data_IF_506419477170
#
_entry.id   IF_506419477170
#
_cell.length_a   1.000
_cell.length_b   1.000
_cell.length_c   1.000
_cell.angle_alpha   90.00
_cell.angle_beta   90.00
_cell.angle_gamma   90.00
#
_symmetry.space_group_name_H-M   'P 1'
#
loop_
_entity.id
_entity.type
_entity.pdbx_description
1 polymer ?
#
# COMPACT_ATOMS: atom_id res chain seq x y z
N UNK A 1 35.93 5.80 3.13
CA UNK A 1 34.45 6.77 3.79
C UNK A 1 33.38 6.51 2.83
N UNK A 2 32.38 6.42 2.98
CA UNK A 2 30.81 6.75 2.27
C UNK A 2 30.55 8.29 2.01
N UNK A 3 30.35 8.80 0.86
CA UNK A 3 30.12 10.30 0.53
C UNK A 3 29.36 10.92 1.30
N UNK A 4 29.28 12.07 2.29
CA UNK A 4 27.97 12.78 2.75
C UNK A 4 27.23 13.16 2.22
N UNK A 5 27.01 13.43 0.63
CA UNK A 5 26.38 14.10 -0.67
C UNK A 5 25.42 12.50 -0.96
N UNK A 6 25.85 11.39 -0.83
CA UNK A 6 25.30 9.87 -1.38
C UNK A 6 24.48 9.99 -0.07
N UNK A 7 24.78 9.82 1.14
CA UNK A 7 24.34 9.78 2.10
C UNK A 7 22.83 10.78 2.59
N UNK A 8 23.00 12.04 1.85
CA UNK A 8 21.98 13.02 2.01
C UNK A 8 21.14 12.93 1.26
N UNK A 9 21.08 11.83 -0.06
CA UNK A 9 20.80 12.04 -1.57
C UNK A 9 19.92 10.66 -0.97
N UNK A 10 20.55 9.27 -0.55
CA UNK A 10 19.47 8.33 -0.26
C UNK A 10 18.36 8.78 0.92
N UNK A 11 18.53 9.65 1.24
CA UNK A 11 17.87 9.63 2.66
C UNK A 11 16.54 10.95 1.90
N UNK A 12 17.12 12.01 1.35
CA UNK A 12 15.96 12.34 0.26
C UNK A 12 15.02 11.94 -0.36
N UNK A 13 15.45 10.47 -1.33
CA UNK A 13 15.04 9.48 -1.98
C UNK A 13 14.18 8.95 -1.11
N UNK A 14 14.54 8.66 -0.29
CA UNK A 14 13.74 7.28 0.77
C UNK A 14 12.26 8.21 1.30
N UNK A 15 12.75 9.88 1.98
CA UNK A 15 11.54 10.76 2.64
C UNK A 15 10.74 10.98 0.95
N UNK A 16 11.22 11.21 0.12
CA UNK A 16 10.49 11.54 -0.59
C UNK A 16 9.33 10.63 -1.23
N UNK A 17 9.93 9.34 -1.51
CA UNK A 17 9.19 7.92 -2.36
C UNK A 17 7.79 7.44 -0.84
N UNK A 18 8.12 7.72 0.49
CA UNK A 18 7.69 7.49 1.56
C UNK A 18 6.32 8.74 1.80
N UNK A 19 7.18 9.93 1.47
CA UNK A 19 5.54 10.61 1.60
C UNK A 19 4.88 10.19 0.17
N UNK A 20 5.09 10.16 -0.90
CA UNK A 20 4.10 9.65 -2.08
C UNK A 20 3.71 8.82 -1.66
N UNK A 21 4.06 7.95 -0.99
CA UNK A 21 3.48 6.27 -0.49
C UNK A 21 2.30 6.54 0.18
N UNK A 22 2.56 7.44 0.96
CA UNK A 22 1.71 7.65 2.09
C UNK A 22 0.16 8.76 2.09
N UNK A 23 0.69 9.11 0.57
CA UNK A 23 -0.87 10.08 0.15
C UNK A 23 -1.77 8.91 -0.15
N UNK A 24 -1.41 7.68 -0.82
CA UNK A 24 -2.42 7.06 -1.24
C UNK A 24 -2.93 5.53 -0.52
N UNK A 25 -1.97 5.45 0.75
CA UNK A 25 -2.19 4.46 1.95
C UNK A 25 -3.68 4.63 2.60
N UNK A 26 -3.94 6.02 3.53
CA UNK A 26 -4.87 5.91 4.31
C UNK A 26 -6.25 6.61 3.57
N UNK A 27 -6.15 6.42 2.26
CA UNK A 27 -7.11 6.98 1.59
C UNK A 27 -8.03 5.31 0.79
N UNK A 28 -6.83 4.08 0.37
CA UNK A 28 -6.84 3.10 0.43
C UNK A 28 -7.88 2.28 1.89
N UNK A 29 -6.98 2.53 2.80
CA UNK A 29 -7.16 1.69 3.94
C UNK A 29 -8.61 2.46 4.76
N UNK A 30 -9.18 3.64 4.69
CA UNK A 30 -10.47 4.54 4.93
C UNK A 30 -11.96 3.93 3.90
N UNK A 31 -11.04 3.84 2.37
CA UNK A 31 -12.25 3.43 1.49
C UNK A 31 -12.41 1.71 1.58
N UNK A 32 -11.69 1.15 1.53
CA UNK A 32 -12.30 -0.68 1.85
C UNK A 32 -13.36 -0.48 3.04
N UNK A 33 -13.07 -0.07 4.27
CA UNK A 33 -14.07 -0.29 5.21
C UNK A 33 -15.57 0.49 4.58
N UNK A 34 -15.45 1.56 4.14
CA UNK A 34 -16.51 2.34 3.40
C UNK A 34 -17.44 1.30 2.47
N UNK A 35 -16.52 1.18 1.42
CA UNK A 35 -17.18 0.24 1.01
C UNK A 35 -17.80 -1.07 1.25
N UNK A 36 -16.86 -2.05 2.13
CA UNK A 36 -17.37 -2.99 2.89
C UNK A 36 -18.93 -2.74 3.27
N UNK A 37 -18.75 -1.43 4.54
CA UNK A 37 -19.81 -1.15 5.30
C UNK A 37 -21.08 -0.81 3.73
N UNK A 38 -20.71 0.05 2.85
CA UNK A 38 -22.02 0.30 1.79
C UNK A 38 -22.82 -0.88 1.06
N UNK A 39 -21.68 -1.83 0.97
CA UNK A 39 -21.80 -3.63 0.29
C UNK A 39 -22.99 -4.03 1.17
N UNK A 40 -22.12 -4.10 2.15
CA UNK A 40 -22.94 -4.89 3.50
C UNK A 40 -24.50 -4.06 3.79
N UNK A 41 -24.62 -2.84 3.51
CA UNK A 41 -25.86 -2.26 3.74
C UNK A 41 -26.94 -2.42 2.55
N UNK A 42 -26.44 -2.52 1.35
CA UNK A 42 -26.61 -2.96 0.30
C UNK A 42 -27.36 -4.54 0.14
N UNK A 43 -27.11 -5.48 0.87
CA UNK A 43 -27.15 -6.87 0.83
C UNK A 43 -28.15 -7.23 1.54
N UNK A 44 -27.98 -6.22 2.81
CA UNK A 44 -28.98 -6.33 3.90
C UNK A 44 -30.32 -6.03 4.15
N UNK A 45 -30.33 -4.38 3.05
CA UNK A 45 -31.31 -3.47 2.89
C UNK A 45 -32.13 -4.13 1.69
N UNK A 46 -31.83 -4.13 0.76
CA UNK A 46 -31.68 -4.24 -0.71
C UNK A 46 -31.94 -3.36 -1.65
N UNK A 47 -32.14 -2.07 -0.89
CA UNK A 47 -31.71 -0.72 -1.46
C UNK A 47 -30.79 -0.35 -2.55
N UNK A 48 -30.80 0.15 -4.04
CA UNK A 48 -30.18 -0.20 -5.11
C UNK A 48 -29.23 0.88 -5.24
N UNK A 49 -29.63 2.33 -4.47
CA UNK A 49 -28.64 3.52 -3.89
C UNK A 49 -27.45 2.99 -3.61
N UNK A 50 -27.19 2.44 -2.50
CA UNK A 50 -26.27 1.77 -1.82
C UNK A 50 -25.00 0.72 -2.84
N UNK A 51 -25.40 0.11 -3.83
CA UNK A 51 -24.75 -0.92 -4.91
C UNK A 51 -24.06 0.04 -5.75
N UNK A 52 -24.87 1.53 -6.17
CA UNK A 52 -24.47 2.39 -7.03
C UNK A 52 -23.27 3.20 -6.02
N UNK A 53 -23.83 3.65 -5.00
CA UNK A 53 -22.27 4.52 -4.18
C UNK A 53 -21.15 3.67 -4.25
N UNK A 54 -21.48 1.84 -3.76
CA UNK A 54 -20.14 1.14 -3.68
C UNK A 54 -19.71 1.17 -5.13
N UNK A 55 -20.15 1.49 -6.03
CA UNK A 55 -19.58 0.98 -7.62
C UNK A 55 -18.72 2.46 -7.92
N UNK A 56 -19.34 3.90 -7.37
CA UNK A 56 -18.54 4.45 -7.40
C UNK A 56 -17.31 4.89 -7.15
N UNK A 57 -17.71 4.42 -5.51
CA UNK A 57 -16.50 4.60 -4.64
C UNK A 57 -15.44 3.47 -5.28
N UNK A 58 -15.65 2.48 -5.59
CA UNK A 58 -14.58 1.30 -6.47
C UNK A 58 -13.87 1.81 -7.18
N UNK A 59 -14.19 2.19 -7.67
CA UNK A 59 -13.45 3.26 -9.13
C UNK A 59 -12.34 3.92 -8.90
N UNK A 60 -12.49 5.19 -8.31
CA UNK A 60 -11.68 5.46 -7.43
C UNK A 60 -10.70 5.31 -6.20
N UNK A 61 -11.52 3.87 -5.68
CA UNK A 61 -10.67 3.18 -4.68
C UNK A 61 -9.82 2.15 -5.56
N UNK A 62 -9.66 1.88 -6.41
CA UNK A 62 -8.77 0.92 -7.64
C UNK A 62 -8.26 2.23 -7.88
N UNK A 63 -7.86 2.78 -8.88
CA UNK A 63 -7.04 3.90 -9.42
C UNK A 63 -5.83 4.34 -7.88
N UNK A 64 -6.96 4.64 -6.62
CA UNK A 64 -5.72 5.12 -6.05
C UNK A 64 -4.94 3.71 -5.31
N UNK A 65 -5.82 2.80 -5.05
CA UNK A 65 -4.69 1.52 -5.07
C UNK A 65 -3.60 0.89 -5.96
N UNK A 66 -4.06 1.38 -7.08
CA UNK A 66 -2.86 1.01 -8.04
C UNK A 66 -1.72 1.80 -7.83
N UNK A 67 -1.69 2.80 -7.77
CA UNK A 67 -0.86 3.90 -7.33
C UNK A 67 -0.07 3.64 -5.72
N UNK A 68 -0.91 3.27 -5.47
CA UNK A 68 -0.07 2.49 -3.58
C UNK A 68 0.09 1.14 -3.66
N UNK A 69 0.19 0.31 -4.75
CA UNK A 69 0.90 -0.43 -5.36
C UNK A 69 1.72 -0.32 -5.33
N UNK A 70 2.24 0.68 -6.37
CA UNK A 70 3.51 0.83 -7.34
C UNK A 70 4.69 1.45 -6.57
N UNK A 71 4.38 2.67 -5.83
CA UNK A 71 4.32 3.35 -4.91
C UNK A 71 5.85 2.30 -4.00
N UNK A 72 4.21 1.34 -3.25
CA UNK A 72 5.13 0.56 -2.21
C UNK A 72 5.87 -0.06 -2.44
N UNK A 73 5.82 -0.80 -4.28
CA UNK A 73 6.83 -1.71 -4.25
C UNK A 73 8.67 -0.90 -4.41
N UNK A 74 8.50 0.30 -5.23
CA UNK A 74 9.15 0.97 -5.20
C UNK A 74 9.70 1.70 -3.61
N UNK A 75 9.28 0.93 -2.58
CA UNK A 75 9.34 1.50 -1.14
C UNK A 75 10.55 -0.03 -0.56
N UNK A 76 9.84 -1.04 -0.92
CA UNK A 76 10.07 -2.18 -0.75
C UNK A 76 11.72 -2.29 -1.48
N UNK A 77 11.84 -2.49 -2.73
CA UNK A 77 13.19 -2.11 -3.14
C UNK A 77 14.13 -1.37 -2.65
N UNK A 78 13.68 0.03 -2.58
CA UNK A 78 14.23 1.23 -1.96
C UNK A 78 15.22 0.70 -0.77
N UNK A 79 14.58 -0.27 -0.07
CA UNK A 79 15.83 -1.00 1.13
C UNK A 79 16.58 -1.84 0.76
N UNK A 80 16.97 -2.44 -0.50
CA UNK A 80 17.59 -3.07 -1.19
C UNK A 80 19.31 -2.48 -1.55
N UNK A 81 18.47 -1.45 -2.53
CA UNK A 81 19.16 -0.82 -3.55
C UNK A 81 20.54 0.67 -2.40
N UNK A 82 19.62 0.72 -1.82
CA UNK A 82 19.90 2.35 -0.93
C UNK A 82 20.75 2.17 0.44
N UNK A 83 20.00 1.18 0.80
CA UNK A 83 20.39 0.70 2.74
C UNK A 83 20.75 -0.36 2.66
N UNK A 84 21.36 -0.97 1.58
CA UNK A 84 22.27 -2.88 1.80
C UNK A 84 23.28 -2.94 3.30
N UNK A 85 23.57 -1.82 3.80
CA UNK A 85 24.37 -2.09 5.35
C UNK A 85 23.37 -2.29 6.14
N UNK A 86 22.40 -1.19 6.18
CA UNK A 86 21.12 -1.45 6.66
C UNK A 86 20.34 -3.02 6.58
N UNK A 87 19.77 -3.52 5.61
CA UNK A 87 19.08 -4.60 5.37
C UNK A 87 20.16 -5.93 5.64
N UNK A 88 21.68 -5.97 5.85
CA UNK A 88 22.29 -7.40 5.86
C UNK A 88 22.58 -7.22 7.33
N UNK A 89 22.32 -5.94 8.28
CA UNK A 89 22.63 -5.50 9.66
C UNK A 89 21.36 -5.97 10.11
N UNK A 90 20.57 -5.53 9.85
CA UNK A 90 19.22 -5.82 10.36
C UNK A 90 17.67 -6.57 9.80
N UNK A 91 18.22 -7.49 8.80
CA UNK A 91 17.41 -8.26 7.87
C UNK A 91 16.80 -9.65 8.79
N UNK A 92 17.36 -10.06 9.12
CA UNK A 92 17.30 -11.32 10.20
C UNK A 92 15.46 -11.30 11.03
N UNK A 93 15.54 -10.16 11.56
CA UNK A 93 14.53 -9.17 12.22
C UNK A 93 13.14 -8.61 11.78
N UNK A 94 13.48 -7.46 10.69
CA UNK A 94 13.12 -6.54 10.06
C UNK A 94 12.26 -7.32 8.71
N UNK A 95 13.11 -7.96 7.95
CA UNK A 95 12.77 -8.70 7.06
C UNK A 95 11.52 -9.60 7.13
N UNK A 96 11.65 -10.37 8.20
CA UNK A 96 10.50 -11.30 8.35
C UNK A 96 9.31 -11.02 8.45
N UNK A 97 8.88 -9.61 9.02
CA UNK A 97 7.63 -8.92 8.86
C UNK A 97 7.57 -9.02 7.62
N UNK A 98 8.08 -8.04 6.62
CA UNK A 98 8.06 -7.40 5.16
C UNK A 98 7.64 -8.63 4.84
N UNK A 99 8.03 -10.10 4.52
CA UNK A 99 7.69 -10.81 3.78
C UNK A 99 6.21 -11.75 4.47
N UNK A 100 6.25 -11.88 5.26
CA UNK A 100 4.54 -12.05 5.96
C UNK A 100 3.73 -10.86 5.48
N UNK A 101 4.19 -9.79 5.22
CA UNK A 101 3.09 -8.86 4.79
C UNK A 101 2.64 -9.10 3.25
N UNK A 102 3.53 -9.73 2.50
CA UNK A 102 3.75 -9.74 1.13
C UNK A 102 2.41 -11.24 1.36
N UNK A 103 2.94 -12.10 2.09
CA UNK A 103 2.61 -13.75 1.31
C UNK A 103 0.83 -13.35 2.32
N UNK A 104 0.55 -12.59 3.59
CA UNK A 104 -1.15 -13.00 3.83
C UNK A 104 -1.57 -11.90 3.68
N UNK A 105 -1.24 -10.41 3.81
CA UNK A 105 -2.26 -9.22 3.63
C UNK A 105 -2.10 -8.86 2.04
N UNK A 106 -1.14 -8.85 1.67
CA UNK A 106 -0.96 -7.94 -0.18
C UNK A 106 -1.45 -9.19 -0.95
N UNK A 107 -1.04 -10.48 -0.91
CA UNK A 107 -1.61 -11.70 -1.40
C UNK A 107 -3.15 -11.66 -1.66
N UNK A 108 -3.81 -11.37 -0.46
CA UNK A 108 -5.07 -11.22 0.20
C UNK A 108 -6.00 -10.42 -0.86
N UNK A 109 -5.69 -9.09 0.02
CA UNK A 109 -5.74 -7.96 -0.37
C UNK A 109 -6.10 -8.01 -2.04
N UNK A 110 -4.43 -7.77 -2.51
CA UNK A 110 -5.07 -8.10 -4.51
C UNK A 110 -5.56 -9.12 -4.96
N UNK A 111 -6.43 -10.06 -4.09
CA UNK A 111 -6.88 -10.90 -5.04
C UNK A 111 -8.43 -11.29 -4.59
N UNK A 112 -8.82 -10.51 -3.72
CA UNK A 112 -9.93 -9.97 -3.37
C UNK A 112 -10.39 -8.52 -4.13
N UNK A 113 -9.84 -7.84 -4.27
CA UNK A 113 -9.73 -6.28 -4.83
C UNK A 113 -9.64 -6.78 -6.77
N UNK A 114 -8.67 -7.96 -6.91
CA UNK A 114 -9.33 -8.30 -8.61
C UNK A 114 -10.59 -8.94 -9.10
N UNK A 115 -11.34 -9.61 -7.80
CA UNK A 115 -12.81 -9.86 -7.72
C UNK A 115 -13.56 -8.75 -7.78
N UNK A 116 -13.46 -7.75 -7.42
CA UNK A 116 -14.67 -6.70 -6.96
C UNK A 116 -14.87 -6.05 -8.10
#
# INVERSE_FOLDING_TARGET
MIDGTVVDLSRAQFAATVLYHYLFVPLTLGLSFLLAAMETVYVTTGKPIYKEMAQFWGKLFMINFALGVATGLTMEFQFGTNWSFYSSFVGDVFGAPLAIEGLMAFFMESTFVGLM
#
